data_IF_374369750939
#
_entry.id   IF_374369750939
#
_cell.length_a   1.000
_cell.length_b   1.000
_cell.length_c   1.000
_cell.angle_alpha   90.00
_cell.angle_beta   90.00
_cell.angle_gamma   90.00
#
_symmetry.space_group_name_H-M   'P 1'
#
loop_
_entity.id
_entity.type
_entity.pdbx_description
1 polymer ?
#
# COMPACT_ATOMS: atom_id res chain seq x y z
N UNK A 1 -2.78 -6.91 8.87
CA UNK A 1 -3.42 -8.58 8.54
C UNK A 1 -4.54 -8.79 9.86
N UNK A 2 -5.45 -9.45 8.91
CA UNK A 2 -6.65 -9.39 9.90
C UNK A 2 -6.61 -10.82 10.79
N UNK A 3 -7.21 -9.90 12.03
CA UNK A 3 -6.37 -10.58 13.27
C UNK A 3 -7.55 -12.07 13.51
N UNK A 4 -7.32 -13.15 13.92
CA UNK A 4 -7.98 -14.41 13.54
C UNK A 4 -8.77 -14.50 15.08
N UNK A 5 -8.80 -13.78 15.72
CA UNK A 5 -9.48 -13.70 16.50
C UNK A 5 -10.89 -12.49 16.55
N UNK A 6 -10.37 -11.66 16.15
CA UNK A 6 -11.62 -10.48 15.81
C UNK A 6 -12.39 -10.74 14.69
N UNK A 7 -13.88 -10.92 14.68
CA UNK A 7 -14.34 -11.12 13.62
C UNK A 7 -14.80 -10.20 12.35
N UNK A 8 -14.40 -10.81 11.35
CA UNK A 8 -14.20 -10.04 9.85
C UNK A 8 -14.63 -8.86 10.06
N UNK A 9 -16.22 -8.53 10.27
CA UNK A 9 -17.08 -7.05 9.94
C UNK A 9 -16.31 -6.06 10.94
N UNK A 10 -16.26 -6.26 12.14
CA UNK A 10 -15.36 -5.77 12.89
C UNK A 10 -13.88 -4.88 12.72
N UNK A 11 -13.46 -5.82 12.30
CA UNK A 11 -11.63 -5.87 11.34
C UNK A 11 -12.12 -4.59 10.39
N UNK A 12 -13.44 -4.98 9.18
CA UNK A 12 -13.23 -4.05 7.84
C UNK A 12 -13.48 -3.04 8.45
N UNK A 13 -14.60 -2.87 9.29
CA UNK A 13 -14.86 -1.37 9.72
C UNK A 13 -14.06 0.05 10.55
N UNK A 14 -13.00 -0.97 11.27
CA UNK A 14 -11.97 -0.35 11.86
C UNK A 14 -11.00 -0.07 10.90
N UNK A 15 -10.72 -0.85 10.09
CA UNK A 15 -9.79 -0.59 8.81
C UNK A 15 -10.16 0.54 7.83
N UNK A 16 -11.50 0.47 7.47
CA UNK A 16 -12.17 1.24 6.51
C UNK A 16 -12.25 2.89 6.98
N UNK A 17 -12.32 2.73 8.66
CA UNK A 17 -12.27 4.41 9.01
C UNK A 17 -10.86 5.11 9.24
N UNK A 18 -10.11 3.91 9.61
CA UNK A 18 -9.03 4.13 9.07
C UNK A 18 -8.33 4.83 8.10
N UNK A 19 -8.35 4.18 6.82
CA UNK A 19 -8.00 4.37 5.44
C UNK A 19 -8.75 5.92 5.52
N UNK A 20 -9.86 6.34 5.87
CA UNK A 20 -10.22 7.59 5.32
C UNK A 20 -9.35 8.97 5.95
N UNK A 21 -8.77 8.50 6.80
CA UNK A 21 -7.94 9.42 7.52
C UNK A 21 -6.51 9.75 6.65
N UNK A 22 -6.09 7.77 6.13
CA UNK A 22 -4.85 7.91 5.70
C UNK A 22 -4.51 8.30 4.26
N UNK A 23 -5.88 8.12 3.71
CA UNK A 23 -5.47 7.87 1.88
C UNK A 23 -4.88 9.01 1.35
N UNK A 24 -5.10 10.16 1.47
CA UNK A 24 -4.16 10.95 1.13
C UNK A 24 -2.76 11.42 1.38
N UNK A 25 -2.13 10.70 2.63
CA UNK A 25 -0.63 10.36 2.91
C UNK A 25 -0.14 9.91 1.67
N UNK A 26 0.63 10.32 0.97
CA UNK A 26 1.89 10.03 -0.19
C UNK A 26 3.09 10.81 0.24
N UNK A 27 4.23 9.85 -0.07
CA UNK A 27 4.99 10.47 0.96
C UNK A 27 6.66 10.04 -0.04
N UNK A 28 7.79 10.82 0.37
CA UNK A 28 8.98 10.16 -0.40
C UNK A 28 10.01 9.77 0.59
N UNK A 29 10.21 8.74 0.60
CA UNK A 29 11.61 8.06 1.83
C UNK A 29 12.82 7.39 0.81
N UNK A 30 13.70 7.69 1.67
CA UNK A 30 14.89 7.34 1.34
C UNK A 30 14.96 6.09 2.25
N UNK A 31 15.14 4.62 1.17
CA UNK A 31 15.37 3.67 1.77
C UNK A 31 16.58 3.05 1.50
N UNK A 32 17.31 2.74 2.90
CA UNK A 32 19.06 2.47 2.95
C UNK A 32 18.97 0.45 2.74
N UNK A 33 18.01 -0.37 2.57
CA UNK A 33 17.56 -1.31 2.51
C UNK A 33 16.36 -1.71 1.70
N UNK A 34 17.19 -2.20 0.34
CA UNK A 34 15.94 -2.98 -0.63
C UNK A 34 15.79 -4.48 -0.76
N UNK A 35 14.20 -4.35 0.34
CA UNK A 35 14.26 -5.73 0.92
C UNK A 35 13.82 -7.10 -0.37
N UNK A 36 13.36 -6.45 -1.53
CA UNK A 36 13.30 -7.48 -2.72
C UNK A 36 14.55 -7.48 -3.96
N UNK A 37 15.60 -6.62 -3.48
CA UNK A 37 16.76 -7.27 -4.15
C UNK A 37 17.78 -8.71 -3.80
N UNK A 38 17.22 -9.14 -2.95
CA UNK A 38 17.74 -10.66 -2.02
C UNK A 38 19.49 -10.37 -1.67
N UNK A 39 19.76 -9.34 -1.18
CA UNK A 39 21.21 -9.43 -0.63
C UNK A 39 21.12 -9.93 1.11
N UNK A 40 22.11 -10.46 1.76
CA UNK A 40 21.94 -11.19 2.54
C UNK A 40 22.03 -10.02 4.03
N UNK A 41 22.94 -8.66 3.38
CA UNK A 41 23.01 -7.47 4.35
C UNK A 41 22.30 -6.37 3.82
N UNK A 42 21.74 -5.17 4.38
CA UNK A 42 21.61 -3.89 3.87
C UNK A 42 22.40 -3.15 3.49
N UNK A 43 23.44 -3.70 2.65
CA UNK A 43 24.42 -2.74 1.83
C UNK A 43 24.04 -2.20 0.27
N UNK A 44 24.32 -0.58 0.67
CA UNK A 44 24.11 -0.47 -1.16
C UNK A 44 23.78 1.40 -0.39
N UNK A 45 23.73 2.01 -2.05
CA UNK A 45 22.90 3.58 -2.09
C UNK A 45 21.73 3.14 -1.33
N UNK A 46 21.45 4.36 -0.88
CA UNK A 46 19.82 5.03 -0.63
C UNK A 46 18.97 4.91 -1.65
N UNK A 47 18.06 4.58 -1.67
CA UNK A 47 17.09 4.49 -3.07
C UNK A 47 15.82 5.89 -2.49
N UNK A 48 15.49 6.30 -3.38
CA UNK A 48 14.66 7.31 -3.18
C UNK A 48 13.04 6.00 -3.67
N UNK A 49 12.38 5.97 -2.52
CA UNK A 49 11.14 5.30 -3.20
C UNK A 49 9.89 6.11 -2.61
N UNK A 50 8.91 5.84 -3.28
CA UNK A 50 7.71 7.18 -3.42
C UNK A 50 6.20 5.81 -3.16
N UNK A 51 5.17 6.50 -2.61
CA UNK A 51 4.23 5.56 -2.78
C UNK A 51 3.12 6.06 -3.88
N UNK A 52 2.69 5.09 -4.29
CA UNK A 52 1.45 5.09 -5.19
C UNK A 52 0.42 5.94 -5.36
N UNK A 53 0.44 6.68 -6.78
CA UNK A 53 -0.45 7.51 -6.95
C UNK A 53 -1.59 7.16 -8.03
N UNK A 54 -1.15 5.79 -8.72
CA UNK A 54 -1.84 5.37 -9.82
C UNK A 54 -1.52 3.72 -9.78
N UNK A 55 -2.79 2.85 -10.76
CA UNK A 55 -3.14 1.37 -10.07
C UNK A 55 -2.07 1.05 -11.25
N UNK A 56 -1.56 1.71 -12.49
CA UNK A 56 -0.50 1.50 -13.53
C UNK A 56 0.53 0.70 -12.66
N UNK A 57 1.14 1.94 -11.95
CA UNK A 57 2.47 2.24 -10.76
C UNK A 57 2.55 0.66 -10.01
N UNK A 58 1.09 -0.02 -9.86
CA UNK A 58 0.83 -1.40 -8.89
C UNK A 58 1.44 -2.57 -9.37
N UNK A 59 2.44 -2.94 -9.21
CA UNK A 59 3.17 -4.62 -9.99
C UNK A 59 1.63 -5.82 -9.50
N UNK A 60 0.60 -5.76 -9.88
CA UNK A 60 -0.60 -6.85 -9.71
C UNK A 60 -0.03 -8.02 -9.37
N UNK A 61 1.18 -8.62 -10.20
CA UNK A 61 1.10 -10.13 -9.72
C UNK A 61 1.81 -10.25 -8.21
N UNK A 62 2.53 -9.26 -7.55
CA UNK A 62 2.82 -9.25 -6.07
C UNK A 62 1.73 -9.17 -5.31
N UNK A 63 1.20 -8.54 -5.83
CA UNK A 63 -0.55 -8.48 -4.55
C UNK A 63 -1.26 -9.69 -5.07
N UNK A 64 -1.13 -10.21 -6.07
CA UNK A 64 -2.02 -11.69 -5.81
C UNK A 64 -1.09 -12.98 -5.00
N UNK A 65 0.40 -12.25 -4.65
CA UNK A 65 1.58 -13.07 -3.90
C UNK A 65 0.84 -12.82 -2.52
N UNK A 66 0.95 -11.52 -2.32
CA UNK A 66 0.85 -11.25 -1.19
C UNK A 66 -0.70 -11.80 -0.07
N UNK A 67 -2.24 -11.95 -0.99
CA UNK A 67 -3.10 -12.26 -0.77
C UNK A 67 -3.34 -13.10 -0.65
N UNK A 68 -2.67 -14.29 -1.39
CA UNK A 68 -2.67 -15.82 -1.64
C UNK A 68 -2.10 -15.96 0.22
N UNK A 69 -0.64 -15.23 0.61
CA UNK A 69 0.07 -15.48 1.57
C UNK A 69 -0.77 -15.28 2.85
N UNK A 70 -1.60 -13.98 2.67
CA UNK A 70 -2.06 -13.97 3.83
C UNK A 70 -3.77 -13.94 3.78
N UNK A 71 -4.40 -14.37 2.63
CA UNK A 71 -5.54 -14.92 2.80
C UNK A 71 -6.70 -13.42 3.02
N UNK A 72 -6.24 -12.89 2.13
CA UNK A 72 -6.90 -10.93 1.66
C UNK A 72 -7.20 -11.51 0.40
N UNK A 73 -8.51 -10.35 -0.17
CA UNK A 73 -9.01 -10.57 -1.16
C UNK A 73 -9.39 -8.96 -1.55
N UNK A 74 -8.10 -8.32 -2.28
CA UNK A 74 -8.25 -6.82 -2.64
C UNK A 74 -9.02 -6.74 -3.07
N UNK A 75 -9.56 -6.97 -4.20
CA UNK A 75 -11.32 -7.05 -4.62
C UNK A 75 -12.23 -6.57 -3.75
N UNK A 76 -12.25 -7.34 -2.71
CA UNK A 76 -13.70 -7.15 -1.40
C UNK A 76 -13.05 -5.66 -1.20
N UNK A 77 -11.63 -5.76 -0.78
CA UNK A 77 -11.72 -4.80 0.16
C UNK A 77 -11.46 -3.21 -0.57
N UNK A 78 -11.04 -3.52 -1.45
CA UNK A 78 -11.64 -2.13 -2.89
C UNK A 78 -13.25 -1.81 -2.65
N UNK A 79 -13.79 -2.81 -2.93
CA UNK A 79 -15.14 -2.55 -2.77
C UNK A 79 -15.88 -1.85 -1.80
N UNK A 80 -15.53 -2.22 -0.19
CA UNK A 80 -15.21 -1.88 0.68
C UNK A 80 -15.05 -0.36 1.18
N UNK A 81 -14.02 0.03 0.48
CA UNK A 81 -13.43 1.44 0.13
C UNK A 81 -13.93 2.56 -0.78
N UNK A 82 -15.08 2.14 -1.29
CA UNK A 82 -15.66 2.41 -2.59
C UNK A 82 -15.93 3.84 -2.18
N UNK A 83 -16.57 4.64 -1.11
CA UNK A 83 -16.82 5.65 -0.34
C UNK A 83 -15.63 6.66 -0.05
N UNK A 84 -14.42 6.24 0.31
CA UNK A 84 -13.40 7.17 0.63
C UNK A 84 -13.58 8.26 -0.71
N UNK A 85 -13.12 9.28 -0.04
CA UNK A 85 -13.49 10.58 -1.53
C UNK A 85 -11.40 10.57 -1.94
N UNK A 86 -11.38 9.94 -3.28
CA UNK A 86 -10.38 10.08 -3.98
C UNK A 86 -9.88 11.73 -3.63
N UNK A 87 -8.08 11.65 -3.48
CA UNK A 87 -7.58 12.98 -3.25
C UNK A 87 -6.66 12.36 -4.79
N UNK A 88 -6.39 13.95 -4.95
CA UNK A 88 -5.86 14.69 -5.71
C UNK A 88 -4.33 14.66 -5.17
N UNK A 89 -2.93 13.97 -5.76
CA UNK A 89 -1.85 14.31 -5.14
C UNK A 89 -1.54 15.46 -5.58
N UNK A 90 -0.72 16.50 -5.00
CA UNK A 90 -0.40 17.14 -5.48
C UNK A 90 0.66 17.34 -6.63
N UNK A 91 0.63 18.39 -8.11
CA UNK A 91 1.54 17.95 -8.84
C UNK A 91 2.62 17.86 -9.08
N UNK A 92 3.52 18.23 -7.75
CA UNK A 92 4.84 17.82 -7.73
C UNK A 92 5.13 16.59 -7.12
N UNK A 93 4.22 15.86 -6.72
CA UNK A 93 4.46 15.50 -5.57
C UNK A 93 4.95 14.17 -5.83
N UNK A 94 4.17 13.49 -7.48
CA UNK A 94 4.88 12.02 -7.93
C UNK A 94 5.86 12.16 -9.08
N UNK A 95 6.76 13.30 -8.79
CA UNK A 95 8.06 13.00 -9.69
C UNK A 95 9.22 12.32 -10.17
N UNK A 96 8.70 11.04 -9.05
CA UNK A 96 9.34 9.66 -9.30
C UNK A 96 8.95 8.76 -10.06
N UNK A 97 7.55 9.03 -10.86
CA UNK A 97 6.66 8.11 -11.92
C UNK A 97 6.72 8.64 -13.02
N UNK A 98 6.99 10.09 -13.21
CA UNK A 98 7.35 11.04 -14.81
C UNK A 98 8.72 10.16 -15.38
#
# INVERSE_FOLDING_TARGET
MPNPVVPNAVWEAAETAEMREIVGLYGKTFHFWQVDRGDKLPLGMPQLMMSFTEDEQVTWDKIKDRDSRFGVDMSKKRQARKDIIEMTPHQDADSCWK
#
